data_IF_295249789296
#
_entry.id   IF_295249789296
#
_cell.length_a   1.000
_cell.length_b   1.000
_cell.length_c   1.000
_cell.angle_alpha   90.00
_cell.angle_beta   90.00
_cell.angle_gamma   90.00
#
_symmetry.space_group_name_H-M   'P 1'
#
loop_
_entity.id
_entity.type
_entity.pdbx_description
1 polymer ?
#
# COMPACT_ATOMS: atom_id res chain seq x y z
N UNK A 1 -1.81 -13.76 0.78
CA UNK A 1 -1.00 -13.88 1.80
C UNK A 1 -0.07 -12.17 2.27
N UNK A 2 -0.25 -12.10 3.29
CA UNK A 2 0.45 -10.50 3.51
C UNK A 2 1.61 -11.25 5.44
N UNK A 3 1.96 -9.89 4.92
CA UNK A 3 3.70 -9.81 6.23
C UNK A 3 2.82 -9.61 7.62
N UNK A 4 2.75 -9.47 8.87
CA UNK A 4 2.83 -8.77 9.83
C UNK A 4 2.92 -7.32 9.51
N UNK A 5 3.90 -7.12 8.96
CA UNK A 5 4.24 -5.95 8.66
C UNK A 5 2.88 -4.83 8.06
N UNK A 6 2.00 -5.12 7.78
CA UNK A 6 0.81 -4.60 6.61
C UNK A 6 0.07 -4.19 8.17
N UNK A 7 -0.37 -5.28 9.19
CA UNK A 7 -0.90 -4.36 10.29
C UNK A 7 -0.85 -2.99 10.80
N UNK A 8 -1.61 -2.05 11.20
CA UNK A 8 -1.70 -0.98 11.86
C UNK A 8 -2.20 -0.62 12.54
N UNK A 9 -1.74 -0.49 13.77
CA UNK A 9 -2.39 0.35 14.94
C UNK A 9 -2.92 1.55 14.46
N UNK A 10 -4.11 1.67 15.05
CA UNK A 10 -4.67 3.22 14.99
C UNK A 10 -5.77 3.31 14.36
N UNK A 11 -5.98 4.21 12.73
CA UNK A 11 -7.17 4.55 12.25
C UNK A 11 -6.96 4.38 11.01
N UNK A 12 -8.08 4.44 9.89
CA UNK A 12 -7.80 4.36 9.04
C UNK A 12 -6.92 5.53 7.74
N UNK A 13 -6.57 6.52 8.40
CA UNK A 13 -5.72 7.47 8.19
C UNK A 13 -4.33 6.82 8.16
N UNK A 14 -3.79 6.39 9.46
CA UNK A 14 -2.65 6.07 9.86
C UNK A 14 -2.16 4.93 8.83
N UNK A 15 -3.12 3.93 8.50
CA UNK A 15 -2.85 3.04 7.45
C UNK A 15 -2.39 3.65 6.35
N UNK A 16 -3.54 4.39 5.33
CA UNK A 16 -2.88 5.06 4.45
C UNK A 16 -1.37 5.66 4.24
N UNK A 17 -1.66 6.25 5.02
CA UNK A 17 -0.08 7.13 5.89
C UNK A 17 1.24 6.00 5.63
N UNK A 18 0.64 5.28 6.13
CA UNK A 18 1.91 4.12 5.57
C UNK A 18 1.88 3.45 4.78
N UNK A 19 0.78 3.04 3.86
CA UNK A 19 0.92 2.98 2.56
C UNK A 19 1.75 4.29 1.18
N UNK A 20 1.05 5.42 1.74
CA UNK A 20 1.75 6.64 0.85
C UNK A 20 3.50 6.94 1.42
N UNK A 21 3.63 6.56 2.95
CA UNK A 21 5.00 7.06 3.15
C UNK A 21 5.91 5.86 2.94
N UNK A 22 5.64 4.82 2.93
CA UNK A 22 6.64 3.09 3.73
C UNK A 22 6.08 2.17 2.46
N UNK A 23 5.00 2.55 2.15
CA UNK A 23 5.21 0.88 1.31
C UNK A 23 5.36 1.78 -0.45
N UNK A 24 4.65 3.13 -1.09
CA UNK A 24 4.31 3.08 -2.10
C UNK A 24 5.54 3.61 -2.90
N UNK A 25 6.88 4.27 -2.53
CA UNK A 25 7.80 4.88 -2.24
C UNK A 25 8.54 3.84 -3.02
N UNK A 26 9.31 3.01 -2.42
CA UNK A 26 10.13 1.94 -2.33
C UNK A 26 10.19 1.20 -3.42
N UNK A 27 8.58 0.64 -3.53
CA UNK A 27 7.90 -0.17 -4.73
C UNK A 27 7.75 0.82 -6.22
N UNK A 28 7.38 1.93 -6.05
CA UNK A 28 7.82 2.72 -7.24
C UNK A 28 8.75 2.73 -7.74
N UNK A 29 9.85 3.04 -6.77
CA UNK A 29 11.28 2.95 -7.25
C UNK A 29 11.61 1.59 -8.47
N UNK A 30 11.14 0.60 -7.43
CA UNK A 30 11.43 -0.78 -7.60
C UNK A 30 10.78 -1.39 -9.16
N UNK A 31 9.60 -0.25 -9.63
CA UNK A 31 9.12 -0.78 -11.11
C UNK A 31 9.32 0.03 -12.03
N UNK A 32 10.05 0.95 -11.36
CA UNK A 32 10.87 2.35 -12.40
C UNK A 32 9.78 3.00 -12.87
N UNK A 33 8.88 3.44 -12.15
CA UNK A 33 7.52 4.67 -12.29
C UNK A 33 8.19 6.31 -11.81
N UNK A 34 7.55 6.68 -12.99
CA UNK A 34 7.86 8.00 -13.20
C UNK A 34 7.19 9.50 -11.79
N UNK A 35 7.50 8.91 -10.65
CA UNK A 35 6.67 9.58 -10.01
C UNK A 35 7.77 10.30 -8.65
N UNK A 36 7.17 11.04 -8.08
CA UNK A 36 8.00 12.33 -7.06
C UNK A 36 8.57 11.10 -6.42
N UNK A 37 7.84 10.46 -6.03
CA UNK A 37 7.87 9.52 -4.27
C UNK A 37 8.88 8.31 -5.12
N UNK A 38 9.25 7.71 -5.73
CA UNK A 38 10.12 7.27 -6.60
C UNK A 38 11.74 7.70 -6.47
N UNK A 39 11.78 9.05 -7.09
CA UNK A 39 12.93 9.77 -7.07
C UNK A 39 13.22 10.04 -5.36
N UNK A 40 12.53 10.89 -4.69
CA UNK A 40 12.49 11.09 -3.01
C UNK A 40 12.36 10.24 -2.06
N UNK A 41 11.82 9.85 -2.76
CA UNK A 41 11.70 8.62 -1.18
C UNK A 41 10.18 9.04 -0.67
N UNK A 42 10.17 10.08 -0.80
CA UNK A 42 8.57 10.29 -0.02
C UNK A 42 7.40 10.94 -0.22
N UNK A 43 6.38 10.68 0.11
CA UNK A 43 5.16 10.99 -0.58
C UNK A 43 5.16 12.56 -0.98
N UNK A 44 4.65 13.06 -2.19
CA UNK A 44 3.87 14.56 -2.85
C UNK A 44 2.76 14.44 -2.78
N UNK A 45 2.14 13.80 -2.26
CA UNK A 45 0.87 13.51 -2.87
C UNK A 45 0.53 13.91 -4.14
N UNK A 46 1.49 13.33 -5.58
CA UNK A 46 1.38 13.79 -6.70
C UNK A 46 -0.15 13.37 -7.20
N UNK A 47 0.06 14.20 -8.69
CA UNK A 47 -0.82 13.50 -9.48
C UNK A 47 -0.36 13.25 -11.36
N UNK A 48 0.75 12.52 -10.64
CA UNK A 48 1.92 12.37 -11.59
C UNK A 48 0.74 10.82 -12.42
N UNK A 49 0.75 10.72 -13.83
CA UNK A 49 -0.10 9.65 -14.74
C UNK A 49 0.60 8.21 -14.42
N UNK A 50 1.81 8.05 -14.04
CA UNK A 50 2.36 7.30 -12.78
C UNK A 50 2.04 6.76 -11.55
N UNK A 51 1.20 7.25 -11.03
CA UNK A 51 0.50 7.18 -9.85
C UNK A 51 0.41 5.84 -9.48
N UNK A 52 1.08 5.42 -8.46
CA UNK A 52 1.30 3.76 -7.88
C UNK A 52 -0.08 3.55 -7.05
N UNK A 53 0.42 4.60 -5.99
CA UNK A 53 -1.09 4.34 -5.02
C UNK A 53 -2.50 5.40 -5.62
N UNK A 54 -2.99 5.15 -6.78
CA UNK A 54 -4.32 5.81 -7.33
C UNK A 54 -5.87 5.35 -6.49
N UNK A 55 -5.68 4.12 -6.40
CA UNK A 55 -7.21 3.75 -5.08
C UNK A 55 -6.79 3.16 -3.96
N UNK A 56 -8.00 3.78 -3.30
CA UNK A 56 -7.99 2.89 -1.49
C UNK A 56 -9.24 2.36 -1.78
N UNK A 57 -9.29 0.78 -1.16
CA UNK A 57 -10.51 -0.19 -1.52
C UNK A 57 -10.39 -0.47 0.20
N UNK A 58 -11.78 -0.18 0.73
CA UNK A 58 -12.09 -0.51 1.76
C UNK A 58 -12.94 -1.94 1.69
N UNK A 59 -12.63 -3.07 2.70
CA UNK A 59 -13.77 -4.42 2.21
C UNK A 59 -14.63 -4.29 3.54
N UNK A 60 -15.45 -3.81 4.00
CA UNK A 60 -16.11 -4.59 5.06
C UNK A 60 -16.81 -6.12 5.37
N UNK A 61 -16.79 -6.74 3.97
CA UNK A 61 -17.23 -8.02 4.13
C UNK A 61 -16.62 -8.56 2.67
N UNK A 62 -16.97 -9.97 2.94
CA UNK A 62 -16.56 -10.85 1.41
C UNK A 62 -17.51 -10.81 0.66
N UNK A 63 -16.67 -10.41 -0.69
CA UNK A 63 -18.26 -10.57 -2.07
C UNK A 63 -18.70 -11.99 -1.55
N UNK A 64 -19.90 -11.44 -2.24
CA UNK A 64 -21.06 -13.02 -2.23
C UNK A 64 -20.88 -13.88 -3.56
N UNK A 65 -20.11 -13.77 -4.21
CA UNK A 65 -19.92 -14.79 -5.39
C UNK A 65 -18.25 -14.89 -5.21
N UNK A 66 -17.48 -14.60 -4.42
CA UNK A 66 -16.31 -14.80 -4.41
C UNK A 66 -15.63 -15.55 -3.20
N UNK A 67 -14.82 -16.73 -3.23
CA UNK A 67 -13.83 -17.04 -1.72
C UNK A 67 -12.98 -16.02 -1.67
N UNK A 68 -13.34 -15.69 -0.55
CA UNK A 68 -11.89 -14.76 -0.10
C UNK A 68 -11.42 -15.08 1.25
N UNK A 69 -10.07 -15.01 1.59
CA UNK A 69 -8.94 -16.00 2.37
C UNK A 69 -8.00 -14.80 2.86
N UNK A 70 -8.02 -14.47 3.60
CA UNK A 70 -6.45 -13.78 4.30
C UNK A 70 -5.54 -14.06 5.18
N UNK A 71 -3.96 -14.65 4.86
CA UNK A 71 -3.31 -15.87 5.14
C UNK A 71 -2.25 -14.27 5.88
N UNK A 72 -2.46 -14.05 7.14
CA UNK A 72 -1.13 -13.57 7.80
C UNK A 72 0.12 -14.10 8.21
N UNK A 73 0.99 -13.93 7.49
CA UNK A 73 2.20 -14.77 8.25
C UNK A 73 3.08 -13.81 9.25
N UNK A 74 3.77 -14.28 10.50
CA UNK A 74 4.16 -13.13 11.06
C UNK A 74 6.10 -12.49 11.20
N UNK A 75 5.89 -12.26 9.80
CA UNK A 75 7.18 -11.70 9.13
C UNK A 75 6.86 -10.72 8.18
N UNK A 76 7.80 -9.66 8.32
CA UNK A 76 7.76 -8.68 7.35
C UNK A 76 8.12 -8.99 6.27
N UNK A 77 7.14 -9.42 4.96
CA UNK A 77 7.00 -9.45 3.73
C UNK A 77 6.82 -8.38 2.73
N UNK A 78 7.67 -8.30 1.65
CA UNK A 78 7.36 -6.62 1.08
C UNK A 78 7.81 -5.31 1.76
N UNK A 79 7.01 -4.75 1.23
CA UNK A 79 6.98 -2.70 1.71
C UNK A 79 5.72 -2.09 2.68
#
# INVERSE_FOLDING_TARGET
IAGRNKIIEGDINTAIKRIKDWASPPNARRLNFKTPCADSGFCSDCNSPDRICRIITIIERKPRLTDFEVILINEDLGF
#
